data_IF_369895965729
#
_entry.id   IF_369895965729
#
_cell.length_a   1.000
_cell.length_b   1.000
_cell.length_c   1.000
_cell.angle_alpha   90.00
_cell.angle_beta   90.00
_cell.angle_gamma   90.00
#
_symmetry.space_group_name_H-M   'P 1'
#
loop_
_entity.id
_entity.type
_entity.pdbx_description
1 polymer ?
#
# COMPACT_ATOMS: atom_id res chain seq x y z
N UNK A 1 22.37 -13.94 28.30
CA UNK A 1 21.41 -12.77 27.73
C UNK A 1 20.75 -12.63 26.77
N UNK A 2 19.44 -12.71 26.85
CA UNK A 2 18.19 -12.85 26.01
C UNK A 2 17.85 -11.46 25.49
N UNK A 3 18.48 -10.83 24.16
CA UNK A 3 18.05 -9.61 23.66
C UNK A 3 16.86 -9.42 23.33
N UNK A 4 15.95 -8.56 24.04
CA UNK A 4 14.58 -8.22 23.93
C UNK A 4 14.50 -7.78 22.60
N UNK A 5 13.60 -8.37 21.53
CA UNK A 5 13.01 -7.91 20.63
C UNK A 5 12.00 -7.46 20.96
N UNK A 6 11.76 -6.38 20.71
CA UNK A 6 10.79 -5.01 21.22
C UNK A 6 9.85 -5.75 19.69
N UNK A 7 8.56 -5.97 20.52
CA UNK A 7 7.66 -6.28 19.28
C UNK A 7 7.41 -5.03 19.08
N UNK A 8 7.54 -4.46 17.93
CA UNK A 8 6.91 -2.82 17.96
C UNK A 8 5.40 -2.86 17.81
N UNK A 9 4.51 -3.10 18.56
CA UNK A 9 2.86 -3.01 17.72
C UNK A 9 2.84 -2.01 16.86
N UNK A 10 2.99 -1.90 15.71
CA UNK A 10 2.54 -1.42 14.94
C UNK A 10 0.60 -1.35 14.54
N UNK A 11 0.16 -1.66 15.73
CA UNK A 11 -1.46 -1.80 15.80
C UNK A 11 -2.14 -0.35 16.03
N UNK A 12 -2.32 0.48 15.08
CA UNK A 12 -2.58 1.77 16.10
C UNK A 12 -2.53 2.94 14.34
N UNK A 13 -2.47 2.71 13.20
CA UNK A 13 -2.26 3.84 12.75
C UNK A 13 -3.25 3.31 10.48
N UNK A 14 -4.22 2.78 10.88
CA UNK A 14 -5.12 3.34 10.30
C UNK A 14 -6.34 3.64 10.00
N UNK A 15 -6.49 4.71 10.77
CA UNK A 15 -7.54 5.52 11.01
C UNK A 15 -8.64 6.54 9.79
N UNK A 16 -7.62 5.82 8.64
CA UNK A 16 -7.93 7.24 7.66
C UNK A 16 -8.08 6.50 6.16
N UNK A 17 -8.52 5.55 5.71
CA UNK A 17 -8.93 4.88 4.51
C UNK A 17 -8.96 6.27 3.88
N UNK A 18 -8.53 6.70 3.10
CA UNK A 18 -9.00 7.60 2.02
C UNK A 18 -9.57 7.05 1.32
N UNK A 19 -11.26 7.24 0.79
CA UNK A 19 -11.72 6.49 -0.10
C UNK A 19 -12.49 4.76 -0.60
N UNK A 20 -13.69 4.87 -0.22
CA UNK A 20 -13.98 3.40 -0.15
C UNK A 20 -14.51 3.23 -1.75
N UNK A 21 -13.73 2.12 -2.70
CA UNK A 21 -14.78 2.08 -3.97
C UNK A 21 -14.55 0.37 -4.07
N UNK A 22 -15.56 -0.15 -4.03
CA UNK A 22 -15.46 -1.70 -4.81
C UNK A 22 -14.56 -1.64 -5.98
N UNK A 23 -13.82 -2.49 -6.09
CA UNK A 23 -13.51 -3.63 -7.28
C UNK A 23 -13.83 -5.18 -7.18
N UNK A 24 -14.05 -5.93 -8.58
CA UNK A 24 -13.73 -7.19 -8.93
C UNK A 24 -13.10 -8.18 -7.87
N UNK A 25 -11.65 -7.30 -8.02
CA UNK A 25 -10.64 -7.84 -7.57
C UNK A 25 -10.80 -7.67 -5.86
N UNK A 26 -11.06 -6.48 -5.37
CA UNK A 26 -10.61 -6.05 -3.66
C UNK A 26 -11.98 -5.68 -3.24
N UNK A 27 -12.04 -5.74 -2.40
CA UNK A 27 -12.97 -5.91 -1.12
C UNK A 27 -13.08 -3.79 -1.16
N UNK A 28 -14.61 -4.01 -1.17
CA UNK A 28 -14.89 -2.93 -0.83
C UNK A 28 -14.22 -1.29 -0.09
N UNK A 29 -13.59 -1.77 0.82
CA UNK A 29 -12.84 -1.10 1.64
C UNK A 29 -11.34 -2.00 0.93
N UNK A 30 -10.71 -2.28 0.05
CA UNK A 30 -9.43 -2.94 -0.34
C UNK A 30 -8.29 -2.79 -0.49
N UNK A 31 -7.96 -1.29 -0.49
CA UNK A 31 -7.13 -0.53 -0.42
C UNK A 31 -7.07 0.83 0.69
N UNK A 32 -5.92 0.94 1.63
CA UNK A 32 -6.46 1.99 2.55
C UNK A 32 -4.68 2.41 2.18
N UNK A 33 -4.38 3.97 2.46
CA UNK A 33 -3.65 4.16 2.85
C UNK A 33 -3.11 4.90 3.85
N UNK A 34 -1.86 5.12 4.29
CA UNK A 34 -1.92 5.78 5.93
C UNK A 34 -1.59 7.09 5.52
N UNK A 35 -0.57 7.88 6.44
CA UNK A 35 -0.06 8.91 6.89
C UNK A 35 1.67 8.23 6.22
N UNK A 36 2.20 9.35 5.65
CA UNK A 36 3.61 9.04 4.82
C UNK A 36 4.02 9.62 6.20
N UNK A 37 5.52 8.65 6.55
CA UNK A 37 6.49 8.96 7.86
C UNK A 37 7.91 9.28 6.74
N UNK A 38 8.52 10.42 7.30
CA UNK A 38 9.76 10.56 7.26
C UNK A 38 10.77 10.27 8.22
N UNK A 39 11.80 9.28 7.36
CA UNK A 39 12.98 8.33 7.58
C UNK A 39 13.68 8.73 7.38
N UNK A 40 14.51 10.13 7.83
CA UNK A 40 15.91 10.69 6.93
C UNK A 40 15.40 11.32 6.11
N UNK A 41 16.36 11.47 4.87
CA UNK A 41 15.82 11.67 3.46
C UNK A 41 14.77 11.00 2.83
N UNK A 42 14.41 10.13 3.61
CA UNK A 42 13.42 9.34 2.79
C UNK A 42 11.64 9.45 3.21
N UNK A 43 10.78 9.23 2.62
CA UNK A 43 9.40 8.63 3.01
C UNK A 43 8.72 7.23 2.54
N UNK A 44 8.68 6.83 4.16
CA UNK A 44 7.46 5.44 3.66
C UNK A 44 6.23 5.78 3.18
N UNK A 45 5.11 4.87 3.21
CA UNK A 45 4.19 5.14 2.60
C UNK A 45 3.32 3.96 3.57
N UNK A 46 3.04 4.12 4.83
CA UNK A 46 2.05 3.01 4.81
C UNK A 46 0.55 2.67 4.04
N UNK A 47 0.46 1.19 3.57
CA UNK A 47 -0.71 0.60 2.83
C UNK A 47 -1.13 -0.67 3.51
N UNK A 48 -2.53 -0.72 2.93
CA UNK A 48 -2.76 -2.44 3.15
C UNK A 48 -3.82 -2.40 2.11
N UNK A 49 -3.90 -3.92 1.46
CA UNK A 49 -4.53 -4.13 0.23
C UNK A 49 -5.24 -5.21 0.86
N UNK A 50 -6.81 -5.38 0.67
CA UNK A 50 -7.48 -6.80 0.92
C UNK A 50 -8.28 -6.64 -0.38
N UNK A 51 -7.75 -8.58 -0.69
CA UNK A 51 -9.02 -8.82 -1.81
C UNK A 51 -9.89 -9.39 -1.73
N UNK A 52 -10.99 -9.66 -2.97
CA UNK A 52 -12.54 -9.78 -2.27
C UNK A 52 -12.19 -11.17 -3.20
N UNK A 53 -11.23 -11.89 -3.87
CA UNK A 53 -11.08 -12.65 -4.81
C UNK A 53 -9.57 -12.91 -5.26
N UNK A 54 -9.29 -14.13 -5.25
CA UNK A 54 -7.89 -14.48 -5.59
C UNK A 54 -8.12 -15.57 -6.94
N UNK A 55 -7.57 -14.62 -7.70
CA UNK A 55 -7.62 -15.48 -8.98
C UNK A 55 -6.75 -15.96 -9.83
N UNK A 56 -7.03 -17.48 -10.06
CA UNK A 56 -5.85 -18.50 -10.81
C UNK A 56 -5.01 -18.76 -9.70
N UNK A 57 -5.39 -18.48 -8.38
CA UNK A 57 -4.29 -19.42 -7.20
C UNK A 57 -3.43 -18.20 -7.12
N UNK A 58 -3.21 -17.05 -7.42
CA UNK A 58 -2.17 -15.57 -7.53
C UNK A 58 -2.61 -14.77 -6.21
N UNK A 59 -2.01 -15.13 -5.40
CA UNK A 59 -1.93 -13.90 -4.19
C UNK A 59 -1.12 -12.63 -4.51
N UNK A 60 -2.04 -11.58 -3.52
CA UNK A 60 -1.24 -10.61 -3.01
C UNK A 60 -0.35 -10.80 -2.62
N UNK A 61 1.14 -10.51 -3.33
CA UNK A 61 2.32 -10.78 -2.66
C UNK A 61 3.37 -9.03 -2.27
N UNK A 62 3.37 -8.09 -3.18
CA UNK A 62 3.62 -6.96 -2.56
C UNK A 62 2.75 -5.75 -3.20
N UNK A 63 3.30 -4.58 -3.29
CA UNK A 63 2.60 -3.69 -3.57
C UNK A 63 4.40 -2.85 -3.93
N UNK A 64 4.23 -2.13 -5.02
CA UNK A 64 5.43 -1.30 -5.76
C UNK A 64 4.17 0.28 -5.49
N UNK A 65 5.55 1.08 -5.71
CA UNK A 65 5.14 2.94 -5.80
C UNK A 65 6.22 3.09 -6.89
N UNK A 66 5.38 3.67 -7.68
CA UNK A 66 6.40 4.68 -8.84
C UNK A 66 5.88 6.16 -8.57
N UNK A 67 6.61 7.19 -7.75
CA UNK A 67 6.27 8.53 -8.17
C UNK A 67 6.61 9.44 -9.07
N UNK A 68 5.72 9.96 -10.20
CA UNK A 68 6.03 10.69 -11.25
C UNK A 68 5.24 12.11 -11.13
N UNK A 69 5.67 12.95 -11.48
CA UNK A 69 5.55 14.33 -10.94
C UNK A 69 4.82 14.53 -10.17
N UNK A 70 3.80 14.76 -9.89
CA UNK A 70 2.56 15.34 -8.71
C UNK A 70 2.10 14.16 -8.17
N UNK A 71 2.28 12.61 -8.79
CA UNK A 71 1.56 11.39 -8.13
C UNK A 71 2.37 10.48 -8.12
N UNK A 72 2.04 9.64 -6.84
CA UNK A 72 2.48 8.42 -6.41
C UNK A 72 1.51 7.42 -6.75
N UNK A 73 1.95 6.56 -7.99
CA UNK A 73 1.36 5.37 -8.24
C UNK A 73 1.76 3.46 -7.51
N UNK A 74 0.69 3.60 -7.43
CA UNK A 74 0.91 1.97 -6.67
C UNK A 74 0.60 1.04 -7.41
N UNK A 75 1.32 -0.19 -7.46
CA UNK A 75 0.76 -1.30 -8.37
C UNK A 75 0.80 -2.75 -7.71
N UNK A 76 -0.01 -3.37 -7.66
CA UNK A 76 0.43 -5.12 -6.70
C UNK A 76 1.07 -5.67 -7.33
N UNK A 77 1.53 -6.71 -6.68
CA UNK A 77 2.55 -7.89 -7.67
C UNK A 77 1.93 -8.70 -6.98
N UNK A 78 1.33 -9.79 -7.70
CA UNK A 78 0.48 -11.09 -7.53
C UNK A 78 1.62 -12.44 -7.29
N UNK A 79 1.42 -12.93 -6.67
CA UNK A 79 2.37 -14.44 -7.49
C UNK A 79 1.87 -15.64 -6.77
N UNK A 80 2.07 -16.79 -7.47
CA UNK A 80 1.67 -18.07 -6.93
C UNK A 80 2.45 -18.84 -6.09
N UNK A 81 2.80 -18.58 -4.84
CA UNK A 81 3.64 -19.10 -3.86
C UNK A 81 3.18 -20.61 -3.33
N UNK A 82 3.86 -22.13 -3.47
CA UNK A 82 3.14 -22.64 -2.65
C UNK A 82 3.16 -22.40 -1.09
N UNK A 83 1.71 -22.38 -0.59
CA UNK A 83 1.90 -22.61 0.87
C UNK A 83 1.14 -20.86 1.37
N UNK A 84 1.28 -20.06 0.37
CA UNK A 84 1.06 -18.66 1.11
C UNK A 84 -0.15 -18.21 0.34
N UNK A 85 -1.16 -18.31 1.33
CA UNK A 85 -2.67 -17.38 1.29
C UNK A 85 -3.19 -16.66 1.73
N UNK A 86 -2.89 -15.46 1.54
CA UNK A 86 -3.41 -13.97 2.07
C UNK A 86 -3.81 -13.30 1.18
N UNK A 87 -5.23 -13.31 1.99
CA UNK A 87 -6.16 -12.39 1.59
C UNK A 87 -6.09 -10.59 1.76
N UNK A 88 -4.83 -10.46 2.00
CA UNK A 88 -4.18 -9.32 3.15
C UNK A 88 -3.28 -9.20 2.96
N UNK A 89 -2.85 -7.68 2.02
CA UNK A 89 -1.38 -7.36 2.03
C UNK A 89 -1.26 -6.34 3.29
N UNK A 90 -0.40 -6.25 4.06
CA UNK A 90 0.25 -4.42 4.74
C UNK A 90 1.32 -4.63 5.02
N UNK A 91 1.67 -3.25 4.38
CA UNK A 91 2.90 -2.84 4.64
C UNK A 91 3.11 -1.39 4.29
N UNK A 92 4.28 -1.40 4.15
CA UNK A 92 4.74 0.09 3.60
C UNK A 92 5.72 0.26 2.33
N UNK A 93 5.21 1.13 1.42
CA UNK A 93 6.14 1.58 0.33
C UNK A 93 7.30 2.49 0.62
N UNK A 94 8.70 1.93 -0.06
CA UNK A 94 9.61 3.58 0.00
C UNK A 94 9.55 3.95 -1.31
N UNK A 95 9.54 4.97 -0.91
CA UNK A 95 8.86 6.53 -1.89
C UNK A 95 10.45 7.05 -2.46
N UNK A 96 11.25 6.83 -2.05
CA UNK A 96 12.66 7.04 -1.71
C UNK A 96 12.82 9.10 -1.39
N UNK A 97 14.08 9.10 -1.86
CA UNK A 97 13.93 10.85 -2.08
C UNK A 97 13.68 12.10 -2.75
N UNK A 98 11.89 12.16 -2.33
CA UNK A 98 11.22 12.95 -3.14
C UNK A 98 10.72 14.08 -2.21
N UNK A 99 10.77 15.13 -2.71
CA UNK A 99 10.63 16.47 -2.20
C UNK A 99 9.23 16.64 -1.74
N UNK A 100 9.53 17.26 0.11
CA UNK A 100 8.19 17.36 0.49
C UNK A 100 7.01 18.35 -0.07
N UNK A 101 5.73 17.71 0.35
CA UNK A 101 4.57 18.14 -0.67
C UNK A 101 3.44 17.36 -0.97
N UNK A 102 2.28 17.85 -1.70
CA UNK A 102 0.72 17.08 -1.77
C UNK A 102 0.81 16.60 -2.99
N UNK A 103 0.63 14.82 -2.63
CA UNK A 103 1.06 13.96 -3.83
C UNK A 103 -0.51 13.53 -3.65
N UNK A 104 -1.06 13.21 -5.76
CA UNK A 104 -1.79 12.07 -5.72
C UNK A 104 -1.59 10.86 -5.31
N UNK A 105 -2.24 10.02 -4.66
CA UNK A 105 -2.04 8.75 -4.80
C UNK A 105 -2.83 7.60 -5.43
N UNK A 106 -2.97 6.84 -6.35
CA UNK A 106 -3.04 6.32 -7.04
C UNK A 106 -2.76 4.98 -7.29
N UNK A 107 -3.70 3.81 -7.67
CA UNK A 107 -3.73 2.76 -8.05
C UNK A 107 -4.06 2.53 -9.48
N UNK A 108 -2.76 1.91 -9.96
CA UNK A 108 -2.75 1.32 -11.43
C UNK A 108 -3.18 -0.43 -11.34
N UNK A 109 -4.06 -0.88 -11.38
CA UNK A 109 -4.92 -2.05 -11.48
C UNK A 109 -3.95 -3.22 -12.83
N UNK A 110 -4.31 -4.14 -12.80
CA UNK A 110 -3.82 -5.18 -13.48
C UNK A 110 -4.26 -4.82 -15.19
N UNK A 111 -4.92 -4.22 -15.24
CA UNK A 111 -5.87 -4.43 -16.39
C UNK A 111 -5.39 -2.61 -17.31
N UNK A 112 -4.24 -1.92 -16.16
CA UNK A 112 -4.04 -0.49 -16.55
C UNK A 112 -5.00 0.46 -16.41
N UNK A 113 -5.84 0.05 -15.48
CA UNK A 113 -6.92 1.13 -15.52
C UNK A 113 -6.27 1.71 -14.22
N UNK A 114 -6.39 2.78 -13.77
CA UNK A 114 -5.93 4.29 -13.07
C UNK A 114 -7.29 4.44 -12.03
N UNK A 115 -6.99 4.40 -10.90
CA UNK A 115 -8.23 4.52 -9.38
C UNK A 115 -7.06 5.67 -8.76
N UNK A 116 -8.32 6.94 -8.44
CA UNK A 116 -7.96 7.64 -7.52
C UNK A 116 -7.82 7.24 -6.05
N UNK A 117 -6.88 7.17 -5.44
CA UNK A 117 -7.00 6.84 -4.08
C UNK A 117 -7.04 8.18 -2.53
N UNK A 118 -6.72 8.97 -3.66
CA UNK A 118 -6.83 10.79 -2.97
C UNK A 118 -5.46 11.56 -2.58
N UNK A 119 -5.28 12.19 -1.73
CA UNK A 119 -4.30 13.16 -1.42
C UNK A 119 -3.49 12.47 -0.53
N UNK A 120 -1.90 12.13 -0.71
CA UNK A 120 -1.14 12.35 0.63
C UNK A 120 -0.20 13.55 0.86
N UNK A 121 0.33 14.01 2.18
CA UNK A 121 1.14 15.62 2.39
C UNK A 121 2.32 14.71 3.13
N UNK A 122 3.13 15.10 2.17
CA UNK A 122 5.11 14.55 2.69
C UNK A 122 5.58 15.79 3.32
N UNK A 123 5.96 15.64 5.19
CA UNK A 123 6.63 16.54 5.45
C UNK A 123 7.66 16.25 6.00
#
# INVERSE_FOLDING_TARGET
MKRFVAIFAMLGLLSGCLEKKPRSFFAIDGICVGSAVKEGERFRLPIGFSTAFVHSGQWLYDVKAVTEADSIYLTAVFTTPPGLKESRYVGSVDLGAIRSGTYKVRYRDPDGRVHDLGLVTLQ
#
